data_IF_978538040349
#
_entry.id   IF_978538040349
#
_cell.length_a   1.000
_cell.length_b   1.000
_cell.length_c   1.000
_cell.angle_alpha   90.00
_cell.angle_beta   90.00
_cell.angle_gamma   90.00
#
_symmetry.space_group_name_H-M   'P 1'
#
loop_
_entity.id
_entity.type
_entity.pdbx_description
1 polymer ?
#
# COMPACT_ATOMS: atom_id res chain seq x y z
N UNK A 1 0.55 27.23 22.45
CA UNK A 1 0.58 26.02 21.24
C UNK A 1 1.04 27.18 20.43
N UNK A 2 2.07 27.47 20.02
CA UNK A 2 2.57 28.28 18.73
C UNK A 2 2.16 27.57 17.52
N UNK A 3 1.79 27.98 16.86
CA UNK A 3 1.33 27.52 15.28
C UNK A 3 2.70 28.10 14.64
N UNK A 4 3.73 27.15 14.25
CA UNK A 4 4.82 27.27 13.70
C UNK A 4 4.24 27.44 12.00
N UNK A 5 4.70 28.08 11.21
CA UNK A 5 3.97 28.47 9.50
C UNK A 5 5.08 26.83 8.75
N UNK A 6 4.27 26.42 7.84
CA UNK A 6 5.09 25.38 6.78
C UNK A 6 6.05 26.22 6.91
N UNK A 7 6.76 27.09 6.58
CA UNK A 7 8.04 27.65 6.18
C UNK A 7 9.02 27.21 7.27
N UNK A 8 8.70 27.25 8.87
CA UNK A 8 9.62 26.89 9.44
C UNK A 8 10.11 25.35 10.15
N UNK A 9 9.52 24.55 9.29
CA UNK A 9 9.60 23.14 9.40
C UNK A 9 10.96 22.09 8.57
N UNK A 10 10.77 23.26 7.50
CA UNK A 10 11.63 22.66 6.29
C UNK A 10 12.71 23.67 5.54
N UNK A 11 13.86 24.04 6.42
CA UNK A 11 14.40 25.26 5.94
C UNK A 11 14.92 24.77 5.01
N UNK A 12 14.82 25.80 3.79
CA UNK A 12 15.78 25.95 2.50
C UNK A 12 16.81 26.21 1.89
N UNK A 13 17.88 26.07 1.90
CA UNK A 13 18.94 26.94 1.70
C UNK A 13 19.58 26.54 0.40
N UNK A 14 19.83 27.68 -0.49
CA UNK A 14 20.45 27.64 -1.90
C UNK A 14 21.83 27.44 -2.04
N UNK A 15 22.00 26.61 -2.74
CA UNK A 15 23.55 26.37 -3.01
C UNK A 15 23.63 26.32 -4.86
N UNK A 16 24.60 27.70 -4.90
CA UNK A 16 24.64 27.29 -6.23
C UNK A 16 23.74 28.02 -7.15
N UNK A 17 22.60 28.55 -6.69
CA UNK A 17 20.88 28.71 -7.13
C UNK A 17 20.23 27.39 -7.03
N UNK A 18 20.45 26.36 -6.52
CA UNK A 18 19.93 25.16 -6.45
C UNK A 18 19.16 24.90 -5.08
N UNK A 19 18.07 24.88 -5.16
CA UNK A 19 17.65 24.67 -3.49
C UNK A 19 17.63 23.41 -3.04
N UNK A 20 18.48 23.25 -1.52
CA UNK A 20 18.83 22.26 -0.78
C UNK A 20 17.43 22.28 0.24
N UNK A 21 16.84 21.47 0.25
CA UNK A 21 15.57 21.24 1.67
C UNK A 21 16.07 20.31 2.30
N UNK A 22 16.27 20.40 3.57
CA UNK A 22 16.57 19.54 4.99
C UNK A 22 15.34 19.46 5.03
N UNK A 23 15.45 17.37 5.11
CA UNK A 23 14.66 16.83 5.62
C UNK A 23 14.68 16.29 7.29
N UNK A 24 13.58 16.67 8.16
CA UNK A 24 13.35 16.50 9.10
C UNK A 24 13.77 14.79 9.73
N UNK A 25 14.34 14.97 11.04
CA UNK A 25 14.87 13.12 11.47
C UNK A 25 13.76 12.30 11.48
N UNK A 26 12.50 12.85 11.31
CA UNK A 26 11.01 11.98 10.90
C UNK A 26 10.92 12.66 9.56
N UNK A 27 10.22 11.75 8.71
CA UNK A 27 9.14 12.07 8.03
C UNK A 27 7.73 11.72 7.54
N UNK A 28 6.83 11.83 9.00
CA UNK A 28 5.75 11.16 8.64
C UNK A 28 4.58 11.88 8.12
N UNK A 29 3.46 11.44 8.16
CA UNK A 29 2.31 12.31 8.04
C UNK A 29 2.35 13.69 8.31
N UNK A 30 2.67 14.59 9.38
CA UNK A 30 2.18 15.34 9.32
C UNK A 30 3.96 16.31 8.29
N UNK A 31 5.33 15.66 8.71
CA UNK A 31 5.75 16.43 7.89
C UNK A 31 6.20 16.24 6.43
N UNK A 32 5.47 14.89 5.72
CA UNK A 32 5.15 14.92 4.48
C UNK A 32 4.07 15.90 3.91
N UNK A 33 3.08 16.49 4.94
CA UNK A 33 2.21 17.15 4.05
C UNK A 33 2.72 18.77 3.89
N UNK A 34 3.42 18.68 5.17
CA UNK A 34 4.07 19.99 4.68
C UNK A 34 5.77 19.89 4.01
N UNK A 35 6.07 19.10 3.61
CA UNK A 35 7.29 18.66 2.76
C UNK A 35 6.21 19.10 1.34
N UNK A 36 5.18 18.23 1.17
CA UNK A 36 4.65 18.54 -0.15
C UNK A 36 4.58 19.87 -0.66
N UNK A 37 4.09 20.74 0.39
CA UNK A 37 3.66 21.68 0.09
C UNK A 37 4.71 22.67 -0.04
N UNK A 38 6.00 22.41 0.68
CA UNK A 38 7.65 22.92 0.59
C UNK A 38 7.84 23.02 -0.95
N UNK A 39 7.72 21.65 -1.44
CA UNK A 39 8.00 21.34 -3.10
C UNK A 39 7.36 22.32 -4.09
N UNK A 40 5.79 22.04 -3.51
CA UNK A 40 5.10 23.19 -4.58
C UNK A 40 5.48 24.34 -4.20
N UNK A 41 5.64 24.77 -3.56
CA UNK A 41 5.98 26.57 -3.64
C UNK A 41 7.21 26.75 -4.48
N UNK A 42 8.33 25.79 -4.47
CA UNK A 42 9.68 25.76 -5.11
C UNK A 42 8.89 25.90 -6.04
N UNK A 43 8.09 25.12 -6.69
CA UNK A 43 7.75 25.12 -8.16
C UNK A 43 6.91 25.94 -8.94
N UNK A 44 6.05 26.68 -7.84
CA UNK A 44 5.24 27.66 -8.11
C UNK A 44 5.85 29.43 -8.53
N UNK A 45 7.02 29.02 -7.94
CA UNK A 45 8.23 30.15 -7.78
C UNK A 45 8.65 30.76 -9.38
N UNK A 46 7.93 31.47 -10.00
CA UNK A 46 8.04 32.11 -11.65
C UNK A 46 9.58 32.62 -12.26
N UNK A 47 10.16 32.86 -11.46
CA UNK A 47 11.42 33.48 -11.84
C UNK A 47 12.72 32.88 -11.94
N UNK A 48 12.58 31.70 -11.23
CA UNK A 48 13.56 30.41 -11.70
C UNK A 48 13.32 28.87 -12.26
N UNK A 49 13.42 28.61 -13.38
CA UNK A 49 12.86 27.44 -13.86
C UNK A 49 13.86 26.72 -12.92
N UNK A 50 13.66 26.22 -11.58
CA UNK A 50 13.93 25.17 -10.80
C UNK A 50 14.31 23.81 -11.66
N UNK A 51 15.54 23.30 -12.43
CA UNK A 51 15.99 22.42 -12.60
C UNK A 51 16.14 21.06 -11.97
N UNK A 52 16.45 21.25 -10.48
CA UNK A 52 17.01 20.26 -9.86
C UNK A 52 16.50 20.82 -8.39
N UNK A 53 15.88 20.30 -7.50
CA UNK A 53 15.85 20.11 -6.40
C UNK A 53 16.46 18.72 -5.14
N UNK A 54 17.50 19.51 -4.21
CA UNK A 54 18.29 18.53 -3.60
C UNK A 54 17.55 18.41 -2.27
N UNK A 55 17.25 16.86 -1.98
CA UNK A 55 16.61 16.52 -0.49
C UNK A 55 18.10 15.72 0.48
N UNK A 56 18.12 16.76 1.33
CA UNK A 56 19.09 16.29 2.19
C UNK A 56 18.24 15.67 3.42
N UNK A 57 19.10 14.44 3.55
CA UNK A 57 18.06 13.48 4.32
C UNK A 57 19.61 13.14 4.93
N UNK A 58 20.47 14.04 5.58
CA UNK A 58 21.90 13.55 6.55
C UNK A 58 20.96 13.47 8.12
N UNK A 59 19.57 14.18 8.32
CA UNK A 59 19.30 14.09 9.79
C UNK A 59 18.20 13.53 9.68
N UNK A 60 17.80 12.55 8.79
CA UNK A 60 16.34 11.85 8.49
C UNK A 60 16.48 10.30 8.67
N UNK A 61 15.91 9.82 9.92
CA UNK A 61 16.04 7.78 10.48
C UNK A 61 14.62 7.38 10.21
N UNK A 62 13.79 8.06 10.35
CA UNK A 62 12.37 7.26 9.95
C UNK A 62 11.40 8.20 8.84
N UNK A 63 10.67 7.02 8.22
CA UNK A 63 10.31 7.62 7.28
C UNK A 63 8.89 5.90 7.20
N UNK A 64 7.59 6.94 6.97
CA UNK A 64 6.63 6.03 6.63
C UNK A 64 6.12 5.96 5.22
N UNK A 65 4.50 4.98 5.18
CA UNK A 65 3.95 4.95 3.99
C UNK A 65 3.57 6.71 3.52
N UNK A 66 3.59 7.75 4.34
CA UNK A 66 2.89 8.92 3.78
C UNK A 66 4.16 9.72 3.35
N UNK A 67 5.42 9.47 4.04
CA UNK A 67 6.96 10.22 3.59
C UNK A 67 6.70 9.74 2.03
N UNK A 68 7.45 8.16 1.93
CA UNK A 68 6.97 7.63 0.77
C UNK A 68 6.13 7.80 -0.47
N UNK A 69 4.85 8.57 0.40
CA UNK A 69 3.71 8.62 -0.99
C UNK A 69 4.04 10.66 -1.23
N UNK A 70 5.01 11.11 -0.11
CA UNK A 70 4.76 12.70 -0.84
C UNK A 70 6.77 12.73 -1.79
N UNK A 71 7.29 11.71 -1.32
CA UNK A 71 8.34 12.01 -2.17
C UNK A 71 8.11 11.44 -3.77
N UNK A 72 7.38 10.58 -3.48
CA UNK A 72 6.78 10.35 -5.03
C UNK A 72 5.55 11.05 -6.00
N UNK A 73 5.03 11.97 -4.81
CA UNK A 73 4.27 12.93 -5.43
C UNK A 73 5.02 14.15 -5.88
N UNK A 74 5.72 14.57 -5.30
CA UNK A 74 7.09 15.65 -5.47
C UNK A 74 7.82 15.04 -6.14
N UNK A 75 8.76 14.41 -6.37
CA UNK A 75 9.16 13.50 -7.91
C UNK A 75 8.80 13.87 -8.88
N UNK A 76 7.12 13.28 -9.11
CA UNK A 76 6.14 13.66 -10.54
C UNK A 76 6.01 15.01 -10.70
N UNK A 77 5.96 15.87 -9.61
CA UNK A 77 5.81 17.38 -9.78
C UNK A 77 6.67 18.13 -10.59
N UNK A 78 8.20 17.98 -9.62
CA UNK A 78 8.91 18.42 -10.51
C UNK A 78 10.00 17.70 -11.65
N UNK A 79 9.49 16.47 -12.00
CA UNK A 79 9.92 15.80 -13.62
C UNK A 79 8.41 16.46 -14.55
N UNK A 80 7.26 16.54 -14.31
CA UNK A 80 6.43 17.03 -14.81
C UNK A 80 7.02 18.58 -15.67
N UNK A 81 7.64 18.88 -14.62
CA UNK A 81 8.32 20.83 -15.43
C UNK A 81 9.74 20.48 -15.95
N UNK A 82 10.03 18.82 -16.45
CA UNK A 82 11.30 19.27 -16.83
C UNK A 82 12.43 19.23 -15.69
N UNK A 83 12.38 19.27 -14.04
CA UNK A 83 13.53 19.18 -13.04
C UNK A 83 13.57 17.93 -12.77
N UNK A 84 14.39 17.46 -12.06
CA UNK A 84 15.00 16.31 -11.50
C UNK A 84 14.90 16.68 -9.83
N UNK A 85 14.60 16.00 -9.10
CA UNK A 85 14.11 16.01 -7.66
C UNK A 85 15.74 14.63 -6.97
N UNK A 86 16.78 15.20 -6.50
CA UNK A 86 17.89 14.37 -5.57
C UNK A 86 17.88 14.41 -4.65
N UNK A 87 18.59 13.35 -4.33
CA UNK A 87 18.39 12.79 -2.78
C UNK A 87 20.07 12.53 -2.29
N UNK A 88 20.27 13.08 -1.21
CA UNK A 88 21.66 13.58 -0.56
C UNK A 88 21.77 13.08 0.67
N UNK A 89 23.00 12.26 1.09
CA UNK A 89 23.01 11.63 2.69
C UNK A 89 21.97 11.05 3.04
N UNK A 90 21.37 10.10 2.34
CA UNK A 90 20.35 9.33 2.81
C UNK A 90 20.61 7.93 4.08
N UNK A 91 20.51 8.71 4.94
CA UNK A 91 20.91 7.00 6.24
C UNK A 91 20.11 5.77 5.92
N UNK A 92 20.48 4.61 6.70
CA UNK A 92 20.27 3.44 6.07
C UNK A 92 19.18 3.14 6.36
N UNK A 93 18.13 3.37 6.86
CA UNK A 93 17.43 3.42 7.41
C UNK A 93 15.95 3.63 6.30
N UNK A 94 16.42 5.04 6.17
CA UNK A 94 15.58 5.74 5.10
C UNK A 94 15.97 4.75 3.50
N UNK A 95 17.27 4.73 3.33
CA UNK A 95 17.55 3.58 2.21
C UNK A 95 16.74 2.31 2.04
N UNK A 96 16.83 1.28 2.98
CA UNK A 96 16.06 0.29 3.51
C UNK A 96 14.00 0.82 2.89
N UNK A 97 14.34 1.79 3.39
CA UNK A 97 11.99 1.29 2.78
C UNK A 97 12.42 2.23 1.27
N UNK A 98 13.54 3.09 0.89
CA UNK A 98 13.56 3.42 -0.53
C UNK A 98 13.53 1.93 -1.74
N UNK A 99 14.80 0.87 -0.82
CA UNK A 99 14.72 -0.20 -1.79
C UNK A 99 14.00 -1.10 -1.65
N UNK A 100 12.96 -0.93 -0.71
CA UNK A 100 12.04 -2.15 -0.36
C UNK A 100 10.71 -1.57 -1.08
N UNK A 101 10.18 -0.03 -1.80
CA UNK A 101 9.84 1.04 -2.24
C UNK A 101 10.03 0.40 -3.61
N UNK A 102 11.42 0.10 -4.01
CA UNK A 102 11.65 0.38 -5.77
C UNK A 102 12.27 1.74 -6.04
N UNK A 103 11.91 2.71 -5.23
CA UNK A 103 12.46 4.11 -5.18
C UNK A 103 13.57 4.27 -5.47
N UNK A 104 14.72 3.87 -5.25
CA UNK A 104 15.96 3.22 -5.22
C UNK A 104 16.82 3.81 -7.02
N UNK A 105 15.68 2.51 -7.75
CA UNK A 105 15.65 2.33 -9.00
C UNK A 105 14.89 4.03 -10.01
N UNK A 106 14.16 4.65 -9.33
CA UNK A 106 13.61 5.78 -9.74
C UNK A 106 13.83 7.69 -9.19
N UNK A 107 14.97 7.81 -8.48
CA UNK A 107 14.81 8.30 -7.73
C UNK A 107 16.58 8.44 -7.74
N UNK A 108 17.34 9.92 -7.93
CA UNK A 108 18.62 10.24 -8.35
C UNK A 108 19.13 10.12 -6.42
N UNK A 109 19.82 9.31 -6.46
CA UNK A 109 20.33 9.67 -4.81
C UNK A 109 22.06 9.58 -5.26
N UNK A 110 22.41 10.54 -4.57
CA UNK A 110 24.01 10.67 -4.33
C UNK A 110 24.72 10.30 -3.30
N UNK A 111 25.57 9.19 -3.65
CA UNK A 111 26.42 8.09 -1.71
C UNK A 111 26.63 9.85 -1.35
N UNK A 112 26.84 9.55 -0.21
CA UNK A 112 27.74 10.67 1.11
C UNK A 112 28.99 10.39 0.70
N UNK A 113 30.05 11.60 0.10
CA UNK A 113 31.54 11.37 0.21
C UNK A 113 31.80 10.70 1.28
N UNK A 114 33.06 10.10 0.92
CA UNK A 114 33.16 8.47 1.73
C UNK A 114 34.16 9.06 2.84
N UNK A 115 33.08 8.82 4.09
CA UNK A 115 34.48 8.49 5.42
C UNK A 115 33.36 7.19 5.60
N UNK A 116 34.41 5.87 6.01
CA UNK A 116 34.06 5.33 7.09
C UNK A 116 33.06 3.86 6.29
N UNK A 117 33.96 2.90 5.78
CA UNK A 117 33.71 1.71 5.59
C UNK A 117 33.74 1.11 6.49
N UNK A 118 32.70 1.03 7.95
CA UNK A 118 32.55 0.06 9.03
C UNK A 118 31.15 0.36 9.43
N UNK A 119 30.10 -1.41 9.59
CA UNK A 119 29.18 -1.15 9.44
C UNK A 119 28.38 -1.02 9.02
N UNK A 120 28.20 -0.84 7.24
CA UNK A 120 27.20 -0.37 6.22
C UNK A 120 26.44 -1.83 6.06
N UNK A 121 27.01 -3.19 6.60
CA UNK A 121 26.33 -4.55 6.11
C UNK A 121 24.98 -4.43 7.64
N UNK A 122 25.22 -4.05 8.38
CA UNK A 122 24.36 -4.27 9.81
C UNK A 122 23.53 -2.68 10.15
N UNK A 123 23.70 -1.74 9.43
CA UNK A 123 22.80 -0.52 9.38
C UNK A 123 21.47 -0.63 8.43
N UNK A 124 21.89 -1.50 7.24
CA UNK A 124 21.19 -2.14 6.24
C UNK A 124 20.17 -3.31 6.40
N UNK A 125 20.37 -3.55 7.76
CA UNK A 125 19.74 -5.09 8.40
C UNK A 125 18.51 -4.50 9.57
N UNK A 126 18.37 -2.77 10.06
CA UNK A 126 17.78 -3.13 11.14
C UNK A 126 16.70 -2.63 9.95
N UNK A 127 15.08 -3.39 10.21
CA UNK A 127 13.70 -2.97 9.71
C UNK A 127 13.17 -1.50 10.21
N UNK A 128 12.81 -0.74 8.72
CA UNK A 128 12.02 0.71 9.35
C UNK A 128 11.63 0.62 10.26
N UNK A 129 11.44 1.58 11.49
CA UNK A 129 10.33 1.43 12.67
C UNK A 129 9.26 1.73 11.86
N UNK A 130 8.80 0.69 12.28
CA UNK A 130 7.23 0.53 11.61
C UNK A 130 6.28 -0.48 12.61
N UNK A 131 4.74 -0.45 12.39
CA UNK A 131 3.81 -0.32 13.13
C UNK A 131 3.78 -1.84 13.58
N UNK A 132 3.66 -1.76 15.11
CA UNK A 132 4.30 -3.05 15.56
C UNK A 132 3.14 -4.25 15.10
N UNK A 133 2.63 -4.50 14.09
CA UNK A 133 1.63 -5.39 13.57
C UNK A 133 3.00 -6.13 12.53
N UNK A 134 3.68 -5.08 12.31
CA UNK A 134 4.53 -5.95 10.77
C UNK A 134 5.89 -6.33 11.79
N UNK A 135 6.28 -5.46 12.43
CA UNK A 135 7.68 -6.19 13.26
C UNK A 135 6.96 -7.77 14.52
N UNK A 136 5.75 -7.69 14.63
CA UNK A 136 5.48 -8.85 15.64
C UNK A 136 5.84 -10.11 14.97
N UNK A 137 6.38 -10.80 15.63
CA UNK A 137 7.18 -12.24 15.23
C UNK A 137 5.86 -13.39 15.73
N UNK A 138 5.40 -13.14 16.66
CA UNK A 138 4.09 -13.82 16.96
C UNK A 138 2.87 -13.51 15.96
N UNK A 139 2.62 -12.45 15.53
CA UNK A 139 1.89 -12.51 14.43
C UNK A 139 1.91 -13.47 13.69
N UNK A 140 3.46 -12.90 12.83
CA UNK A 140 3.91 -13.58 11.96
C UNK A 140 3.77 -14.82 11.87
N UNK A 141 4.05 -15.59 12.73
CA UNK A 141 3.62 -17.20 13.31
C UNK A 141 2.10 -17.71 12.76
N UNK A 142 1.17 -16.87 13.44
CA UNK A 142 0.04 -17.20 13.44
C UNK A 142 -0.52 -16.99 11.64
N UNK A 143 0.28 -15.90 11.29
CA UNK A 143 0.01 -15.86 9.66
C UNK A 143 0.43 -17.19 8.72
N UNK A 144 1.89 -17.31 9.64
CA UNK A 144 1.61 -18.72 8.68
C UNK A 144 1.20 -19.70 8.81
N UNK A 145 0.83 -20.61 10.04
CA UNK A 145 0.16 -21.41 10.59
C UNK A 145 -1.63 -21.18 9.79
N UNK A 146 -2.22 -20.16 10.04
CA UNK A 146 -2.91 -19.49 9.19
C UNK A 146 -3.27 -19.69 7.56
N UNK A 147 -2.16 -19.60 6.81
CA UNK A 147 -2.00 -19.60 6.02
C UNK A 147 -1.62 -21.13 5.11
N UNK A 148 -0.90 -22.26 6.24
CA UNK A 148 -1.25 -23.54 5.96
C UNK A 148 -2.24 -23.83 6.04
N UNK A 149 -3.39 -23.69 6.54
CA UNK A 149 -4.39 -24.46 6.83
C UNK A 149 -5.10 -24.14 5.78
N UNK A 150 -5.01 -22.78 5.47
CA UNK A 150 -5.80 -22.01 4.30
C UNK A 150 -5.39 -22.60 2.83
N UNK A 151 -4.43 -22.71 2.80
CA UNK A 151 -3.64 -23.85 1.36
C UNK A 151 -4.07 -24.56 1.07
N UNK A 152 -4.31 -25.81 2.15
CA UNK A 152 -4.18 -27.19 2.61
C UNK A 152 -5.97 -27.06 2.15
N UNK A 153 -6.96 -26.27 2.39
CA UNK A 153 -8.08 -26.15 2.22
C UNK A 153 -8.60 -25.97 0.66
N UNK A 154 -7.39 -24.91 -0.02
CA UNK A 154 -7.60 -24.70 -1.50
C UNK A 154 -7.18 -25.68 -1.90
N UNK A 155 -6.04 -26.39 -1.84
CA UNK A 155 -6.09 -27.46 -2.06
C UNK A 155 -6.88 -28.83 -2.57
N UNK A 156 -7.41 -28.47 -1.79
CA UNK A 156 -8.58 -30.12 -1.54
C UNK A 156 -9.54 -29.42 -2.46
N UNK A 157 -9.97 -28.60 -2.77
CA UNK A 157 -11.08 -27.65 -3.72
C UNK A 157 -10.71 -27.20 -4.89
N UNK A 158 -9.25 -27.18 -5.25
CA UNK A 158 -8.78 -26.35 -6.47
C UNK A 158 -9.20 -27.51 -7.76
N UNK A 159 -9.37 -28.60 -7.53
CA UNK A 159 -9.55 -29.65 -8.53
C UNK A 159 -11.10 -29.65 -9.27
N UNK A 160 -12.36 -29.55 -8.04
CA UNK A 160 -13.63 -29.01 -8.56
C UNK A 160 -13.67 -27.52 -9.22
N UNK A 161 -13.03 -26.71 -8.61
CA UNK A 161 -13.03 -25.17 -8.75
C UNK A 161 -12.34 -24.74 -10.08
N UNK A 162 -11.44 -25.41 -10.73
CA UNK A 162 -10.75 -25.47 -11.84
C UNK A 162 -11.67 -25.94 -12.93
N UNK A 163 -12.32 -26.91 -12.74
CA UNK A 163 -13.53 -28.06 -13.78
C UNK A 163 -14.51 -26.77 -13.93
N UNK A 164 -14.69 -26.36 -12.79
CA UNK A 164 -16.30 -25.55 -12.87
C UNK A 164 -15.37 -23.92 -13.87
N UNK A 165 -14.55 -23.58 -13.44
CA UNK A 165 -13.82 -22.43 -13.79
C UNK A 165 -13.41 -22.87 -15.68
N UNK A 166 -12.77 -23.84 -15.61
CA UNK A 166 -12.23 -24.32 -17.52
C UNK A 166 -14.23 -24.81 -17.99
N UNK A 167 -15.61 -24.80 -17.29
CA UNK A 167 -16.69 -25.89 -18.26
C UNK A 167 -17.16 -23.95 -18.46
N UNK A 168 -16.87 -23.07 -17.55
CA UNK A 168 -17.65 -22.16 -17.77
C UNK A 168 -17.45 -20.97 -18.69
N UNK A 169 -15.77 -20.61 -18.37
CA UNK A 169 -14.76 -19.90 -19.56
C UNK A 169 -13.90 -20.46 -20.03
N UNK A 170 -13.49 -19.99 -21.21
CA UNK A 170 -11.93 -20.41 -21.67
C UNK A 170 -10.82 -19.90 -20.55
N UNK A 171 -9.35 -20.22 -20.41
CA UNK A 171 -8.29 -19.61 -19.92
C UNK A 171 -8.05 -19.87 -19.03
N UNK A 172 -6.95 -19.17 -18.03
CA UNK A 172 -6.38 -19.57 -16.66
C UNK A 172 -7.14 -19.86 -15.77
N UNK A 173 -6.84 -20.51 -14.58
CA UNK A 173 -7.81 -20.76 -13.19
C UNK A 173 -7.35 -20.07 -12.05
N UNK A 174 -6.12 -19.80 -12.30
CA UNK A 174 -5.94 -18.35 -11.66
C UNK A 174 -5.90 -16.75 -12.21
N UNK A 175 -6.40 -16.09 -11.43
CA UNK A 175 -5.87 -14.37 -11.77
C UNK A 175 -5.18 -13.80 -10.81
N UNK A 176 -4.19 -13.23 -11.53
CA UNK A 176 -2.81 -12.22 -10.36
C UNK A 176 -2.81 -10.55 -10.62
N UNK A 177 -3.59 -10.04 -9.76
CA UNK A 177 -3.81 -8.51 -10.32
C UNK A 177 -2.59 -7.59 -9.19
N UNK A 178 -1.86 -6.80 -9.93
CA UNK A 178 -1.19 -5.94 -8.81
C UNK A 178 -1.56 -4.98 -7.70
N UNK A 179 -1.15 -5.16 -6.43
CA UNK A 179 -1.37 -4.46 -5.55
C UNK A 179 -0.89 -3.66 -4.96
N UNK A 180 -0.87 -2.74 -4.12
CA UNK A 180 0.27 -2.08 -3.24
C UNK A 180 0.13 -2.58 -1.53
N UNK A 181 1.55 -2.87 -1.22
CA UNK A 181 1.25 -3.73 0.38
C UNK A 181 1.92 -3.02 0.69
N UNK A 182 2.61 -3.18 2.27
CA UNK A 182 3.30 -2.40 2.81
C UNK A 182 3.96 -1.38 2.32
N UNK A 183 4.63 -0.19 2.63
CA UNK A 183 5.01 0.69 2.43
C UNK A 183 4.46 1.51 0.59
N UNK A 184 3.51 0.95 0.18
CA UNK A 184 3.57 0.85 -1.06
C UNK A 184 4.29 0.12 -2.25
N UNK A 185 4.63 -0.96 -1.51
CA UNK A 185 5.48 -1.88 -2.05
C UNK A 185 4.20 -3.05 -3.61
N UNK A 186 4.54 -2.97 -4.35
CA UNK A 186 4.25 -3.55 -5.58
C UNK A 186 4.26 -5.19 -5.57
N UNK A 187 2.90 -5.62 -5.55
CA UNK A 187 2.74 -7.32 -5.35
C UNK A 187 2.20 -7.80 -6.06
N UNK A 188 1.92 -9.19 -6.64
CA UNK A 188 0.79 -9.72 -7.29
C UNK A 188 -0.30 -10.68 -6.55
N UNK A 189 -1.27 -10.16 -6.33
CA UNK A 189 -2.64 -10.98 -5.54
C UNK A 189 -3.16 -11.66 -6.36
N UNK A 190 -3.53 -13.13 -5.46
CA UNK A 190 -3.66 -14.77 -6.28
C UNK A 190 -5.39 -14.62 -5.84
N UNK A 191 -6.01 -15.04 -6.79
CA UNK A 191 -7.46 -15.12 -6.65
C UNK A 191 -7.74 -16.60 -8.13
N UNK A 192 -8.73 -17.24 -7.39
CA UNK A 192 -9.25 -18.00 -8.57
C UNK A 192 -10.22 -16.79 -9.72
N UNK A 193 -9.98 -17.19 -11.09
CA UNK A 193 -10.41 -16.51 -12.00
C UNK A 193 -11.69 -16.23 -11.94
N UNK A 194 -12.76 -15.32 -11.48
CA UNK A 194 -13.97 -14.81 -11.27
C UNK A 194 -14.37 -14.19 -12.33
N UNK A 195 -13.68 -13.79 -13.37
CA UNK A 195 -14.31 -12.87 -14.62
C UNK A 195 -13.72 -13.43 -16.05
N UNK A 196 -14.23 -12.87 -16.85
CA UNK A 196 -13.41 -13.25 -18.48
C UNK A 196 -12.35 -12.70 -18.31
N UNK A 197 -11.12 -13.62 -19.71
CA UNK A 197 -10.00 -13.00 -19.60
C UNK A 197 -9.52 -11.72 -20.01
N UNK A 198 -10.86 -11.16 -20.90
CA UNK A 198 -10.71 -10.20 -21.25
C UNK A 198 -11.59 -8.80 -20.21
N UNK A 199 -11.39 -8.91 -19.20
CA UNK A 199 -12.13 -8.17 -17.93
C UNK A 199 -11.60 -6.91 -17.45
N UNK A 200 -10.25 -6.82 -17.65
CA UNK A 200 -9.91 -5.96 -17.03
C UNK A 200 -9.82 -5.01 -18.61
N UNK A 201 -9.56 -4.90 -19.69
CA UNK A 201 -10.00 -4.07 -20.70
C UNK A 201 -11.46 -3.55 -20.80
N UNK A 202 -12.59 -4.52 -20.60
CA UNK A 202 -13.32 -3.86 -20.16
C UNK A 202 -13.99 -3.40 -18.85
N UNK A 203 -13.27 -2.81 -18.25
CA UNK A 203 -13.10 -2.25 -17.30
C UNK A 203 -13.95 -0.76 -17.11
N UNK A 204 -13.31 -0.01 -18.40
CA UNK A 204 -13.99 1.22 -18.48
C UNK A 204 -15.43 1.03 -19.21
N UNK A 205 -15.69 -0.24 -19.27
CA UNK A 205 -17.24 0.21 -20.00
C UNK A 205 -18.28 -0.53 -18.50
N UNK A 206 -17.82 -0.36 -17.26
CA UNK A 206 -18.42 -0.58 -16.13
C UNK A 206 -18.25 0.23 -15.63
N UNK A 207 -19.71 1.42 -15.43
CA UNK A 207 -20.40 2.31 -14.23
C UNK A 207 -19.50 1.87 -13.00
N UNK A 208 -18.73 2.71 -12.07
CA UNK A 208 -18.31 3.05 -11.18
C UNK A 208 -19.51 3.29 -9.34
N UNK A 209 -19.90 2.81 -9.24
CA UNK A 209 -21.29 2.68 -7.86
C UNK A 209 -20.81 3.66 -7.09
N UNK A 210 -19.18 3.25 -6.34
CA UNK A 210 -18.53 3.93 -5.37
C UNK A 210 -17.71 5.62 -5.44
N UNK A 211 -18.10 5.95 -4.41
CA UNK A 211 -17.18 7.29 -4.77
C UNK A 211 -15.73 7.51 -4.24
N UNK A 212 -14.65 8.37 -4.68
CA UNK A 212 -13.62 8.25 -4.50
C UNK A 212 -12.59 7.00 -5.08
N UNK A 213 -11.36 6.84 -4.89
CA UNK A 213 -10.44 5.81 -5.43
C UNK A 213 -10.75 4.59 -5.03
N UNK A 214 -11.70 3.86 -4.87
CA UNK A 214 -12.12 2.50 -5.27
C UNK A 214 -13.21 2.12 -5.87
N UNK A 215 -12.86 0.89 -6.63
CA UNK A 215 -14.23 0.06 -7.59
C UNK A 215 -15.28 -0.82 -7.01
N UNK A 216 -16.32 -0.67 -7.12
CA UNK A 216 -17.58 -1.15 -6.96
C UNK A 216 -19.00 -1.09 -7.98
N UNK A 217 -18.96 -2.20 -8.18
CA UNK A 217 -20.22 -2.17 -9.15
C UNK A 217 -21.17 -4.02 -8.70
N UNK A 218 -22.20 -3.75 -8.83
CA UNK A 218 -23.32 -4.64 -8.13
C UNK A 218 -23.59 -5.85 -9.57
N UNK A 219 -23.55 -5.21 -10.72
CA UNK A 219 -24.15 -6.25 -11.71
C UNK A 219 -22.81 -5.78 -13.12
N UNK A 220 -21.97 -6.47 -12.42
CA UNK A 220 -20.83 -6.17 -13.62
C UNK A 220 -20.96 -7.60 -14.46
N UNK A 221 -20.92 -7.25 -15.69
CA UNK A 221 -21.53 -8.08 -16.13
C UNK A 221 -20.21 -9.14 -17.31
N UNK A 222 -18.98 -8.79 -16.64
CA UNK A 222 -17.31 -9.12 -16.48
C UNK A 222 -17.44 -10.58 -16.13
N UNK A 223 -17.96 -10.65 -14.78
CA UNK A 223 -18.26 -11.58 -14.00
C UNK A 223 -18.83 -13.10 -14.61
N UNK A 224 -18.45 -14.07 -14.23
CA UNK A 224 -18.66 -15.71 -14.90
C UNK A 224 -20.17 -16.21 -13.98
N UNK A 225 -20.55 -16.86 -14.39
CA UNK A 225 -21.85 -17.80 -14.10
C UNK A 225 -20.99 -18.18 -12.60
N UNK A 226 -19.85 -19.19 -12.96
CA UNK A 226 -18.97 -19.54 -11.57
C UNK A 226 -18.69 -18.85 -10.56
N UNK A 227 -17.90 -17.67 -11.55
CA UNK A 227 -17.26 -16.24 -11.06
C UNK A 227 -18.34 -15.38 -9.87
N UNK A 228 -19.88 -15.53 -10.11
CA UNK A 228 -20.37 -15.33 -9.33
C UNK A 228 -20.73 -15.91 -8.42
N UNK A 229 -20.67 -17.83 -8.04
CA UNK A 229 -20.55 -18.35 -7.21
C UNK A 229 -19.45 -18.21 -5.90
N UNK A 230 -18.36 -17.98 -7.01
CA UNK A 230 -17.09 -17.75 -5.98
C UNK A 230 -16.93 -17.33 -5.25
N UNK A 231 -17.34 -15.89 -5.89
CA UNK A 231 -17.31 -14.40 -5.14
C UNK A 231 -18.41 -13.98 -3.73
N UNK A 232 -19.71 -14.93 -4.08
CA UNK A 232 -20.47 -14.71 -3.01
C UNK A 232 -20.08 -15.11 -1.98
N UNK A 233 -19.37 -16.74 -2.02
CA UNK A 233 -18.77 -17.21 -1.24
C UNK A 233 -17.27 -17.23 -1.12
N UNK A 234 -16.67 -15.82 -1.19
CA UNK A 234 -15.32 -16.30 -0.74
C UNK A 234 -14.29 -17.00 -1.00
N UNK A 235 -14.82 -17.95 -2.19
CA UNK A 235 -13.60 -19.07 -2.29
C UNK A 235 -12.61 -18.26 -3.57
N UNK A 236 -12.95 -17.51 -4.27
CA UNK A 236 -12.38 -16.90 -4.81
C UNK A 236 -10.71 -16.45 -4.72
N UNK A 237 -10.65 -15.82 -3.48
CA UNK A 237 -9.83 -15.58 -2.25
C UNK A 237 -8.89 -16.61 -1.77
N UNK A 238 -9.25 -17.82 -2.11
CA UNK A 238 -8.25 -18.71 -0.84
C UNK A 238 -6.55 -18.93 -1.54
N UNK A 239 -6.68 -18.52 -3.23
CA UNK A 239 -5.41 -18.65 -3.21
C UNK A 239 -4.50 -17.39 -2.67
N UNK A 240 -5.30 -16.23 -2.11
CA UNK A 240 -4.77 -15.10 -1.31
C UNK A 240 -3.61 -15.76 -0.37
N UNK A 241 -4.29 -17.05 0.48
CA UNK A 241 -3.20 -17.63 1.52
C UNK A 241 -1.66 -17.58 1.59
N UNK A 242 -1.32 -18.28 -0.17
CA UNK A 242 0.07 -17.97 -1.02
C UNK A 242 0.88 -17.10 -0.55
N UNK A 243 -0.10 -15.57 -0.75
CA UNK A 243 0.47 -13.99 -0.30
C UNK A 243 1.00 -14.10 0.68
N UNK A 244 0.01 -14.74 1.86
CA UNK A 244 0.04 -14.45 3.54
C UNK A 244 1.09 -15.76 3.60
N UNK A 245 1.55 -16.76 3.11
CA UNK A 245 2.59 -17.60 3.24
C UNK A 245 4.10 -16.42 3.05
N UNK A 246 4.04 -15.65 1.54
CA UNK A 246 5.10 -15.06 1.45
C UNK A 246 5.28 -14.02 2.06
N UNK A 247 4.58 -13.63 2.82
CA UNK A 247 4.72 -12.21 3.76
C UNK A 247 4.21 -11.39 2.81
N UNK A 248 4.00 -10.95 1.75
CA UNK A 248 3.31 -10.05 0.93
C UNK A 248 1.89 -9.26 1.72
N UNK A 249 1.08 -10.35 2.07
CA UNK A 249 0.16 -10.00 2.98
C UNK A 249 -0.12 -11.11 4.22
N UNK A 250 -0.93 -10.43 5.68
CA UNK A 250 -1.08 -10.79 6.52
C UNK A 250 -2.55 -11.20 7.09
N UNK A 251 -2.77 -12.75 7.50
CA UNK A 251 -4.21 -13.05 8.11
C UNK A 251 -5.50 -11.51 7.95
N UNK A 252 -4.63 -10.53 8.87
CA UNK A 252 -5.45 -9.49 9.37
C UNK A 252 -4.93 -8.29 9.10
N UNK A 253 -5.27 -7.06 8.57
CA UNK A 253 -4.34 -6.50 7.94
C UNK A 253 -6.19 -5.39 7.12
N UNK A 254 -4.69 -4.65 6.63
CA UNK A 254 -5.65 -3.44 5.50
C UNK A 254 -5.99 -3.38 4.40
N UNK A 255 -6.86 -3.43 3.54
CA UNK A 255 -7.43 -3.68 2.15
C UNK A 255 -6.23 -3.07 1.65
N UNK A 256 -5.28 -4.62 0.62
CA UNK A 256 -5.01 -4.02 -0.43
C UNK A 256 -4.67 -3.10 -1.92
N UNK A 257 -4.64 -1.69 -1.93
CA UNK A 257 -5.11 -0.86 -2.99
C UNK A 257 -4.65 -1.07 -4.22
N UNK A 258 -5.04 -1.26 -5.32
CA UNK A 258 -4.57 -1.23 -6.83
C UNK A 258 -3.68 -0.19 -6.74
N UNK A 259 -2.22 -0.17 -7.75
CA UNK A 259 -1.36 0.99 -8.09
C UNK A 259 -2.30 2.21 -8.37
N UNK A 260 -3.50 2.02 -9.65
CA UNK A 260 -3.76 3.36 -10.04
C UNK A 260 -5.11 4.11 -8.58
N UNK A 261 -5.30 3.68 -7.87
CA UNK A 261 -6.10 3.85 -6.49
C UNK A 261 -4.79 5.13 -5.84
N UNK A 262 -3.73 4.41 -5.19
CA UNK A 262 -2.72 5.17 -4.83
C UNK A 262 -2.18 6.09 -5.25
N UNK A 263 -2.73 5.91 -6.85
CA UNK A 263 -1.73 7.33 -7.72
C UNK A 263 -2.36 8.68 -7.58
N UNK A 264 -3.45 8.51 -6.93
CA UNK A 264 -4.43 9.20 -6.27
C UNK A 264 -4.69 9.99 -5.04
N UNK A 265 -3.92 9.33 -4.62
CA UNK A 265 -3.66 9.19 -2.75
C UNK A 265 -3.52 10.96 -2.75
N UNK A 266 -3.90 11.38 -1.72
CA UNK A 266 -3.83 12.48 -0.95
C UNK A 266 -2.43 12.16 0.20
N UNK A 267 -1.71 12.66 0.57
CA UNK A 267 -0.37 12.34 1.72
C UNK A 267 -0.91 11.61 2.97
N UNK A 268 -2.08 12.08 3.73
CA UNK A 268 -3.01 11.19 4.28
C UNK A 268 -3.42 10.21 4.66
N UNK A 269 -3.85 10.02 3.27
CA UNK A 269 -4.36 8.41 3.00
C UNK A 269 -3.30 7.72 2.25
N UNK A 270 -2.03 7.95 2.56
CA UNK A 270 -0.83 7.11 2.26
C UNK A 270 -1.08 6.07 3.56
N UNK A 271 -0.90 6.90 4.77
CA UNK A 271 -0.63 6.17 6.01
C UNK A 271 -1.55 4.61 6.41
N UNK A 272 -2.53 4.53 5.59
CA UNK A 272 -3.05 3.15 5.63
C UNK A 272 -2.21 2.39 5.18
N UNK A 273 -1.34 2.07 4.51
CA UNK A 273 -0.14 1.37 4.29
C UNK A 273 1.11 1.22 5.20
N UNK A 274 1.01 1.55 6.15
CA UNK A 274 2.08 1.61 7.25
C UNK A 274 1.51 -0.35 7.77
N UNK A 275 0.62 -0.60 7.13
CA UNK A 275 0.68 -2.17 8.05
C UNK A 275 1.05 -3.29 6.83
N UNK A 276 0.76 -4.17 6.60
CA UNK A 276 0.92 -5.23 5.35
C UNK A 276 -0.26 -5.38 5.31
N UNK A 277 -1.14 -5.41 3.78
CA UNK A 277 -2.49 -5.07 3.93
C UNK A 277 -3.18 -7.12 3.97
N UNK A 278 -4.32 -6.83 4.78
CA UNK A 278 -5.13 -8.23 5.03
C UNK A 278 -6.26 -8.95 3.82
N UNK A 279 -6.06 -10.00 4.24
CA UNK A 279 -7.42 -11.32 3.79
C UNK A 279 -8.82 -10.93 4.52
N UNK A 280 -8.21 -10.30 5.56
CA UNK A 280 -9.77 -9.72 6.60
C UNK A 280 -8.85 -8.92 7.16
N UNK A 281 -9.95 -8.10 7.55
CA UNK A 281 -9.67 -6.24 8.10
C UNK A 281 -11.01 -6.06 8.73
N UNK A 282 -10.70 -4.66 9.73
CA UNK A 282 -11.73 -3.78 10.03
C UNK A 282 -12.99 -3.33 9.15
N UNK A 283 -11.66 -2.80 7.91
CA UNK A 283 -13.40 -3.24 6.90
C UNK A 283 -14.41 -3.90 6.67
N UNK A 284 -13.57 -5.03 6.00
CA UNK A 284 -14.33 -6.21 5.69
C UNK A 284 -15.13 -7.02 6.69
N UNK A 285 -15.15 -6.46 8.05
CA UNK A 285 -16.01 -7.11 9.20
C UNK A 285 -17.30 -5.92 9.36
N UNK A 286 -16.78 -4.68 8.99
CA UNK A 286 -18.06 -3.66 9.78
C UNK A 286 -18.36 -3.10 8.40
N UNK A 287 -17.68 -2.94 7.68
CA UNK A 287 -18.05 -2.00 6.33
C UNK A 287 -18.30 -2.90 4.83
N UNK A 288 -17.87 -3.87 4.61
CA UNK A 288 -18.69 -4.74 3.05
C UNK A 288 -19.38 -3.91 2.16
N UNK A 289 -20.62 -4.04 1.99
CA UNK A 289 -21.35 -4.03 0.89
C UNK A 289 -21.80 -2.60 1.23
N UNK A 290 -21.84 -2.06 2.31
CA UNK A 290 -22.50 -0.63 2.58
C UNK A 290 -22.03 0.22 2.61
N UNK A 291 -20.59 0.25 2.68
CA UNK A 291 -19.43 1.47 2.47
C UNK A 291 -19.30 1.68 0.86
N UNK A 292 -20.08 2.95 0.80
CA UNK A 292 -19.90 3.53 -0.33
C UNK A 292 -18.71 4.63 -0.51
N UNK A 293 -18.09 5.09 0.29
CA UNK A 293 -17.39 6.39 0.06
C UNK A 293 -16.31 6.22 0.95
N UNK A 294 -14.91 6.00 -0.02
CA UNK A 294 -13.49 5.78 0.57
C UNK A 294 -12.94 6.87 1.91
N UNK A 295 -13.61 7.51 1.98
CA UNK A 295 -13.05 8.41 3.23
C UNK A 295 -13.55 7.38 4.47
N UNK A 296 -14.67 6.77 4.86
CA UNK A 296 -14.88 5.27 5.94
C UNK A 296 -13.75 4.28 6.16
N UNK A 297 -13.27 4.23 4.27
CA UNK A 297 -12.61 3.00 4.20
C UNK A 297 -11.08 3.08 5.15
N UNK A 298 -10.77 4.40 4.52
CA UNK A 298 -9.30 5.10 5.46
C UNK A 298 -9.60 4.86 7.15
N UNK A 299 -10.82 5.68 7.39
CA UNK A 299 -10.95 5.67 8.89
C UNK A 299 -11.23 4.37 9.66
N UNK A 300 -11.45 2.93 9.16
CA UNK A 300 -11.98 1.83 9.21
C UNK A 300 -9.76 1.45 9.20
N UNK A 301 -9.67 1.35 8.09
CA UNK A 301 -8.17 1.25 8.32
C UNK A 301 -7.00 2.25 8.99
N UNK A 302 -6.97 3.16 9.56
CA UNK A 302 -6.48 3.36 10.18
C UNK A 302 -6.94 3.12 12.05
N UNK A 303 -8.01 3.28 12.06
CA UNK A 303 -8.48 2.58 13.17
C UNK A 303 -8.39 1.02 13.81
N UNK A 304 -8.24 0.07 12.85
CA UNK A 304 -7.62 -0.70 12.78
C UNK A 304 -5.46 -0.71 13.14
N UNK A 305 -5.22 -0.07 12.26
CA UNK A 305 -3.84 -0.02 13.19
C UNK A 305 -3.82 1.07 14.71
N UNK A 306 -4.63 2.02 14.78
CA UNK A 306 -4.65 2.03 16.32
C UNK A 306 -4.78 1.39 17.79
N UNK A 307 -5.86 0.07 17.26
CA UNK A 307 -6.25 -0.51 17.97
C UNK A 307 -5.44 -1.70 17.80
N UNK A 308 -5.08 -2.05 17.09
CA UNK A 308 -3.83 -3.25 17.25
C UNK A 308 -3.36 -3.84 17.95
N UNK A 309 -3.73 -5.21 18.32
CA UNK A 309 -3.54 -6.18 19.44
C UNK A 309 -3.32 -7.55 18.67
N UNK A 310 -2.46 -8.44 19.21
CA UNK A 310 -2.86 -9.87 18.97
C UNK A 310 -4.56 -10.41 18.74
N UNK A 311 -5.48 -10.01 20.02
CA UNK A 311 -6.94 -10.26 20.35
C UNK A 311 -7.29 -9.84 19.47
N UNK A 312 -6.99 -8.36 19.26
CA UNK A 312 -7.77 -7.69 18.36
C UNK A 312 -8.15 -8.41 16.72
N UNK A 313 -6.73 -8.98 16.34
CA UNK A 313 -6.42 -9.81 14.82
C UNK A 313 -7.60 -10.88 15.09
N UNK A 314 -7.29 -11.59 16.18
CA UNK A 314 -8.16 -12.99 16.61
C UNK A 314 -9.70 -12.25 16.72
N UNK A 315 -10.32 -11.72 17.08
CA UNK A 315 -11.33 -11.18 16.85
C UNK A 315 -12.44 -10.93 15.56
N UNK A 316 -11.23 -10.14 14.93
CA UNK A 316 -11.99 -10.00 13.41
C UNK A 316 -11.61 -11.40 12.55
N UNK A 317 -10.59 -11.95 13.02
CA UNK A 317 -10.89 -13.49 11.83
C UNK A 317 -12.29 -14.29 12.60
N UNK A 318 -12.49 -13.94 14.04
CA UNK A 318 -13.82 -15.21 14.20
C UNK A 318 -14.42 -14.37 14.09
N UNK A 319 -14.73 -13.25 14.17
CA UNK A 319 -15.71 -12.08 13.17
C UNK A 319 -16.00 -12.12 11.82
N UNK A 320 -15.10 -12.33 10.89
CA UNK A 320 -15.01 -12.71 9.64
C UNK A 320 -15.41 -14.24 9.52
N UNK A 321 -15.34 -15.25 9.57
CA UNK A 321 -16.08 -16.38 10.12
C UNK A 321 -17.36 -17.24 10.31
N UNK A 322 -17.78 -15.92 11.32
CA UNK A 322 -19.19 -15.85 11.54
C UNK A 322 -20.19 -15.18 10.48
N UNK A 323 -19.42 -14.35 9.96
CA UNK A 323 -20.32 -13.83 8.88
C UNK A 323 -19.90 -14.64 7.32
N UNK A 324 -19.01 -15.22 7.01
CA UNK A 324 -19.14 -16.04 6.66
C UNK A 324 -20.35 -17.04 5.86
N UNK A 325 -20.27 -17.88 7.26
CA UNK A 325 -21.62 -18.52 7.70
C UNK A 325 -23.20 -17.47 7.56
N UNK A 326 -23.06 -16.83 7.18
CA UNK A 326 -25.12 -15.77 7.11
C UNK A 326 -25.11 -15.61 6.12
N UNK A 327 -26.23 -16.23 5.63
CA UNK A 327 -27.00 -16.36 4.14
C UNK A 327 -26.72 -15.35 3.60
N UNK A 328 -26.86 -14.17 3.66
CA UNK A 328 -26.73 -12.94 3.02
C UNK A 328 -25.51 -11.68 3.32
N UNK A 329 -24.53 -12.85 3.20
CA UNK A 329 -23.36 -12.35 3.31
C UNK A 329 -22.07 -11.76 2.30
N UNK A 330 -22.79 -11.99 1.17
CA UNK A 330 -21.95 -11.96 -0.28
C UNK A 330 -21.27 -10.32 -0.07
N UNK A 331 -20.32 -10.45 -0.81
CA UNK A 331 -19.09 -9.32 -1.01
C UNK A 331 -19.39 -8.20 -1.93
N UNK A 332 -20.88 -8.37 -2.65
CA UNK A 332 -21.32 -7.83 -3.62
C UNK A 332 -22.54 -7.53 -3.22
#
# INVERSE_FOLDING_TARGET
MTSQTPDDRFPIVFTEGTPVIRIPPRLSVIEAVDFKTTCQSLLQDRDETVREIILDFSATLFMDSSGVGALVSSHKAVASQGGTLVLHHVAPPVMAVLSMTSLDKVLTIYPAVSQQTVNSRQASQRPPETHPSVRSPIKRFLDIIGSLVGLAITGIILIPVAIAIKRDSPGPIFFGQTRCGWLGKHFKMWKFRSMRPDAEQLKHQVQNEASGAFFKNTDDFRITRVGRFLRRTSLDELPQFWNVLRGEMSLVGTRPPTPDEVATYQIPEWQRLDVKPGMTGEWQVNGRSQIRNFEDVIRLDLRYQRNWSLMYDLKLIAKTIWILFQKNSGAY
#
